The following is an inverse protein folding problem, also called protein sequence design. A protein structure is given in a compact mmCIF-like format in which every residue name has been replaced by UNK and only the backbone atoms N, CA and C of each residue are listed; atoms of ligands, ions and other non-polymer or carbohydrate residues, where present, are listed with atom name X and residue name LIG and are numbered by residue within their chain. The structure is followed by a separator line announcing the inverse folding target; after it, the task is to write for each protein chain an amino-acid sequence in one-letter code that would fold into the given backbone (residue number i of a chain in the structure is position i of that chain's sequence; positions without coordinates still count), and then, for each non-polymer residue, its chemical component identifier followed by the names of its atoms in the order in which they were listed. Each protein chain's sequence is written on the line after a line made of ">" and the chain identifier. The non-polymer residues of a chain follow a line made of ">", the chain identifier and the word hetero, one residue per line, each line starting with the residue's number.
data_IF_405764934725
#
_entry.id   IF_405764934725
#
_cell.length_a   1.000
_cell.length_b   1.000
_cell.length_c   1.000
_cell.angle_alpha   90.00
_cell.angle_beta   90.00
_cell.angle_gamma   90.00
#
_symmetry.space_group_name_H-M   'P 1'
#
loop_
_entity.id
_entity.type
_entity.pdbx_description
1 polymer ?
#
# COMPACT_ATOMS: atom_id res chain seq x y z
N UNK A 1 10.40 0.71 -3.07
CA UNK A 1 10.90 -0.28 -2.02
C UNK A 1 11.61 1.40 -1.10
N UNK A 2 11.49 1.00 0.18
CA UNK A 2 12.60 2.18 1.01
C UNK A 2 12.64 1.57 1.77
N UNK A 3 14.41 1.31 2.13
CA UNK A 3 14.90 0.86 3.04
C UNK A 3 14.74 1.89 4.62
N UNK A 4 14.64 1.49 5.59
CA UNK A 4 14.46 2.34 6.44
C UNK A 4 16.02 3.19 7.12
N UNK A 5 16.98 2.70 6.28
CA UNK A 5 18.20 3.25 7.18
C UNK A 5 18.79 4.32 6.41
N UNK A 6 17.64 4.60 5.06
CA UNK A 6 18.10 5.43 4.13
C UNK A 6 17.36 6.72 4.86
N UNK A 7 16.15 6.76 5.45
CA UNK A 7 15.38 7.76 6.02
C UNK A 7 16.05 8.76 7.38
N UNK A 8 17.42 7.89 7.66
CA UNK A 8 17.73 8.46 8.63
C UNK A 8 17.46 8.74 10.21
N UNK A 9 16.28 7.77 9.82
CA UNK A 9 15.23 7.68 11.69
C UNK A 9 15.93 6.98 12.55
N UNK A 10 16.17 7.15 13.44
CA UNK A 10 16.68 6.04 14.67
C UNK A 10 15.73 4.97 14.95
N UNK A 11 15.59 3.81 15.25
CA UNK A 11 14.55 2.92 15.29
C UNK A 11 14.19 2.01 13.66
N UNK A 12 13.85 2.60 12.75
CA UNK A 12 13.58 2.23 11.73
C UNK A 12 14.83 1.14 10.69
N UNK A 13 16.58 1.22 11.46
CA UNK A 13 17.28 0.48 10.23
C UNK A 13 17.14 -0.55 10.24
N UNK A 14 16.44 -1.38 10.83
CA UNK A 14 16.05 -2.76 10.38
C UNK A 14 14.81 -3.17 9.79
N UNK A 15 14.16 -1.91 9.30
CA UNK A 15 12.81 -1.95 8.62
C UNK A 15 13.10 -1.60 7.16
N UNK A 16 12.00 -2.32 6.31
CA UNK A 16 11.61 -1.54 4.78
C UNK A 16 10.49 -1.49 4.27
N UNK A 17 9.62 -0.68 3.65
CA UNK A 17 8.68 -0.52 3.21
C UNK A 17 8.11 -0.48 2.08
N UNK A 18 7.55 -1.15 1.72
CA UNK A 18 6.50 -1.79 0.40
C UNK A 18 5.10 -1.29 -0.11
N UNK A 19 5.22 -0.02 -0.79
CA UNK A 19 4.13 0.72 -1.00
C UNK A 19 3.59 0.76 -2.06
N UNK A 20 2.23 1.02 -2.73
CA UNK A 20 1.76 1.34 -3.71
C UNK A 20 0.45 2.49 -3.60
N UNK A 21 0.27 3.10 -4.77
CA UNK A 21 -1.17 4.08 -4.56
C UNK A 21 -2.34 3.20 -5.30
N UNK A 22 -3.34 3.49 -4.26
CA UNK A 22 -4.34 3.35 -4.99
C UNK A 22 -5.39 4.46 -5.24
N UNK A 23 -6.67 4.30 -5.73
CA UNK A 23 -7.54 5.30 -6.29
C UNK A 23 -7.12 6.23 -7.71
N UNK A 24 -8.23 7.00 -8.23
CA UNK A 24 -7.96 7.65 -9.30
C UNK A 24 -8.91 8.91 -9.54
N UNK A 25 -7.99 9.70 -10.64
CA UNK A 25 -7.99 11.27 -10.65
C UNK A 25 -7.44 11.85 -9.12
N UNK A 26 -8.37 12.92 -8.69
CA UNK A 26 -8.03 13.64 -7.11
C UNK A 26 -8.20 12.62 -5.85
N UNK A 27 -8.95 11.19 -6.08
CA UNK A 27 -9.20 10.90 -4.60
C UNK A 27 -8.11 9.33 -5.07
N UNK A 28 -6.59 9.94 -4.28
CA UNK A 28 -5.98 8.94 -4.43
C UNK A 28 -5.03 8.55 -2.70
N UNK A 29 -4.68 7.46 -2.35
CA UNK A 29 -4.23 6.78 -0.94
C UNK A 29 -2.83 6.05 -1.28
N UNK A 30 -2.41 5.87 -0.27
CA UNK A 30 -1.12 4.84 -0.07
C UNK A 30 -1.84 4.20 0.75
N UNK A 31 -1.07 2.56 0.06
CA UNK A 31 -1.70 1.77 1.37
C UNK A 31 0.02 0.83 0.86
N UNK A 32 0.47 0.50 2.13
CA UNK A 32 2.12 -0.50 2.11
C UNK A 32 2.05 -1.30 3.79
N UNK A 33 2.91 -1.96 3.77
CA UNK A 33 3.25 -3.07 4.48
C UNK A 33 5.08 -2.20 4.78
N UNK A 34 5.36 -2.20 6.22
CA UNK A 34 6.26 -2.34 7.01
C UNK A 34 6.64 -3.64 7.63
N UNK A 35 7.93 -3.95 7.33
CA UNK A 35 8.19 -5.46 7.93
C UNK A 35 10.06 -5.25 8.10
N UNK A 36 10.81 -6.40 8.29
CA UNK A 36 11.78 -6.63 8.76
C UNK A 36 12.90 -5.76 7.08
N UNK A 37 14.31 -5.70 7.13
CA UNK A 37 14.46 -5.12 6.08
C UNK A 37 14.73 -6.17 5.17
N UNK A 38 15.20 -7.74 5.48
CA UNK A 38 14.92 -8.71 4.79
C UNK A 38 13.60 -9.56 4.81
N UNK A 39 12.43 -8.76 3.83
CA UNK A 39 11.72 -9.74 3.67
C UNK A 39 11.60 -10.24 2.55
N UNK A 40 10.97 -10.95 1.76
CA UNK A 40 10.61 -11.89 0.60
C UNK A 40 10.16 -10.85 -0.31
N UNK A 41 10.76 -10.47 -0.97
CA UNK A 41 9.92 -9.46 -1.39
C UNK A 41 9.33 -9.59 -2.87
N UNK A 42 9.24 -10.47 -3.98
CA UNK A 42 8.12 -11.05 -4.75
C UNK A 42 7.11 -11.38 -3.90
N UNK A 43 7.05 -11.95 -3.08
CA UNK A 43 5.61 -12.48 -2.07
C UNK A 43 5.18 -10.95 -1.64
N UNK A 44 5.91 -10.04 -1.36
CA UNK A 44 4.80 -8.52 -0.51
C UNK A 44 4.77 -7.89 -1.41
N UNK A 45 5.42 -7.93 -2.45
CA UNK A 45 5.38 -7.14 -3.81
C UNK A 45 3.72 -7.59 -4.59
N UNK A 46 3.91 -8.86 -4.49
CA UNK A 46 2.52 -9.29 -5.15
C UNK A 46 1.27 -9.54 -3.98
N UNK A 47 1.80 -9.40 -3.28
CA UNK A 47 0.52 -9.27 -1.97
C UNK A 47 0.13 -7.79 -1.94
N UNK A 48 1.10 -6.94 -1.92
CA UNK A 48 0.24 -5.67 -2.37
C UNK A 48 0.23 -4.71 -2.97
N UNK A 49 0.02 -5.47 -4.23
CA UNK A 49 -0.43 -5.28 -5.95
C UNK A 49 -2.06 -5.89 -5.90
N UNK A 50 -1.98 -7.25 -5.32
CA UNK A 50 -3.21 -7.48 -5.21
C UNK A 50 -4.39 -6.68 -4.24
N UNK A 51 -3.74 -6.26 -3.16
CA UNK A 51 -4.52 -5.71 -2.29
C UNK A 51 -4.83 -4.21 -2.55
N UNK A 52 -4.03 -3.40 -3.69
CA UNK A 52 -4.63 -2.37 -4.14
C UNK A 52 -5.37 -2.67 -5.56
N UNK A 53 -5.36 -3.34 -6.37
CA UNK A 53 -6.09 -3.75 -7.05
C UNK A 53 -7.35 -4.01 -6.59
N UNK A 54 -7.83 -4.75 -5.26
CA UNK A 54 -8.86 -4.80 -4.91
C UNK A 54 -9.48 -3.32 -4.05
N UNK A 55 -8.42 -2.73 -3.47
CA UNK A 55 -9.10 -1.42 -2.93
C UNK A 55 -9.72 -0.49 -4.26
N UNK A 56 -8.62 -0.55 -5.24
CA UNK A 56 -9.20 0.43 -5.93
C UNK A 56 -10.54 0.13 -6.79
N UNK A 57 -11.26 -1.42 -6.86
CA UNK A 57 -12.56 -1.72 -7.55
C UNK A 57 -13.19 -1.56 -6.06
N UNK A 58 -13.34 -1.48 -4.58
CA UNK A 58 -14.09 -1.07 -3.77
C UNK A 58 -14.06 0.67 -3.81
N UNK A 59 -13.27 1.09 -4.00
CA UNK A 59 -13.35 2.62 -4.23
C UNK A 59 -14.22 2.98 -5.70
N UNK A 60 -14.26 2.40 -6.31
CA UNK A 60 -14.73 2.62 -7.99
C UNK A 60 -15.90 2.59 -7.92
N UNK A 61 -16.21 1.08 -7.00
CA UNK A 61 -18.18 0.90 -6.41
C UNK A 61 -18.75 1.76 -5.55
N UNK A 62 -17.43 2.39 -4.87
CA UNK A 62 -18.23 3.59 -3.90
C UNK A 62 -18.62 4.83 -4.09
N UNK A 63 -17.96 5.28 -5.84
CA UNK A 63 -17.96 6.27 -6.38
C UNK A 63 -18.65 6.10 -7.44
N UNK A 64 -19.25 4.94 -8.04
CA UNK A 64 -20.34 4.74 -9.28
C UNK A 64 -21.38 5.01 -8.06
N UNK A 65 -21.78 3.54 -6.90
CA UNK A 65 -23.21 3.55 -6.31
C UNK A 65 -22.86 4.09 -4.40
N UNK A 66 -22.72 5.55 -4.06
CA UNK A 66 -22.81 5.78 -3.08
C UNK A 66 -23.77 5.72 -2.23
N UNK A 67 -25.05 5.33 -2.49
CA UNK A 67 -25.98 4.86 -1.57
C UNK A 67 -26.43 3.74 -1.15
N UNK A 68 -25.27 2.73 -1.73
CA UNK A 68 -25.77 0.93 -1.28
C UNK A 68 -25.32 1.38 0.35
N UNK A 69 -25.81 1.91 0.81
CA UNK A 69 -25.56 1.50 3.32
C UNK A 69 -27.10 0.30 3.11
N UNK A 70 -26.72 -0.88 3.08
CA UNK A 70 -27.04 -2.14 4.09
C UNK A 70 -28.07 -1.72 5.09
#
# INVERSE_FOLDING_TARGET
>A
MVLGEELGIKGLEKLSFVFSIYGEGNSKGIIGVMGPKRMEYSKTAGLIQYVTHEVDKVVKNIKENPFKKE
#
